data_IF_121565355731
#
_entry.id   IF_121565355731
#
_cell.length_a   1.000
_cell.length_b   1.000
_cell.length_c   1.000
_cell.angle_alpha   90.00
_cell.angle_beta   90.00
_cell.angle_gamma   90.00
#
_symmetry.space_group_name_H-M   'P 1'
#
loop_
_entity.id
_entity.type
_entity.pdbx_description
1 polymer ?
#
# COMPACT_ATOMS: atom_id res chain seq x y z
N UNK A 1 -13.32 44.37 23.30
CA UNK A 1 -13.64 42.89 22.73
C UNK A 1 -12.81 43.24 21.54
N UNK A 2 -11.79 42.78 21.16
CA UNK A 2 -10.81 42.73 19.98
C UNK A 2 -11.18 41.43 19.26
N UNK A 3 -11.87 41.57 18.00
CA UNK A 3 -11.86 40.33 16.99
C UNK A 3 -10.61 40.51 16.48
N UNK A 4 -9.44 40.00 16.60
CA UNK A 4 -7.99 39.61 15.59
C UNK A 4 -8.83 38.58 14.80
N UNK A 5 -9.17 38.82 13.27
CA UNK A 5 -9.52 37.96 12.31
C UNK A 5 -8.09 37.78 11.63
N UNK A 6 -7.55 36.73 12.60
CA UNK A 6 -6.13 36.49 11.56
C UNK A 6 -7.23 35.59 10.95
N UNK A 7 -6.99 35.76 9.59
CA UNK A 7 -7.55 34.87 8.43
C UNK A 7 -6.83 33.91 8.67
N UNK A 8 -6.80 32.74 8.85
CA UNK A 8 -6.21 31.43 8.55
C UNK A 8 -5.48 31.39 7.38
N UNK A 9 -4.49 31.54 6.98
CA UNK A 9 -3.94 31.03 5.50
C UNK A 9 -4.98 29.59 5.05
N UNK A 10 -5.66 29.71 4.01
CA UNK A 10 -6.26 28.88 3.63
C UNK A 10 -5.81 28.13 2.93
N UNK A 11 -5.69 26.95 2.25
CA UNK A 11 -5.01 25.98 1.47
C UNK A 11 -5.52 25.07 1.21
N UNK A 12 -5.64 24.57 0.00
CA UNK A 12 -6.31 23.42 -0.65
C UNK A 12 -5.66 22.79 -1.22
N UNK A 13 -5.31 21.14 -1.22
CA UNK A 13 -5.00 20.20 -2.08
C UNK A 13 -6.13 19.20 -2.14
N UNK A 14 -5.53 18.25 -3.95
CA UNK A 14 -5.77 17.51 -4.49
C UNK A 14 -5.53 16.38 -4.10
N UNK A 15 -6.36 14.97 -3.21
CA UNK A 15 -5.83 14.27 -3.16
C UNK A 15 -6.59 13.24 -4.25
N UNK A 16 -5.96 12.23 -4.55
CA UNK A 16 -6.55 11.15 -5.40
C UNK A 16 -7.33 10.40 -4.59
N UNK A 17 -8.13 9.48 -5.25
CA UNK A 17 -9.27 8.69 -4.37
C UNK A 17 -8.17 7.71 -4.60
N UNK A 18 -8.35 6.31 -3.42
CA UNK A 18 -7.62 5.01 -3.35
C UNK A 18 -9.03 4.38 -4.26
N UNK A 19 -8.78 3.64 -4.75
CA UNK A 19 -9.49 2.22 -5.43
C UNK A 19 -10.16 1.24 -3.99
N UNK A 20 -9.53 1.30 -3.31
CA UNK A 20 -9.73 0.32 -2.03
C UNK A 20 -9.77 1.35 -1.26
N UNK A 21 -10.97 1.83 -0.10
CA UNK A 21 -10.98 2.75 0.65
C UNK A 21 -11.72 2.00 1.89
N UNK A 22 -11.60 2.23 2.94
CA UNK A 22 -12.22 1.38 3.99
C UNK A 22 -13.88 1.53 3.86
N UNK A 23 -14.26 2.28 3.24
CA UNK A 23 -15.92 2.59 2.88
C UNK A 23 -16.06 1.84 1.32
N UNK A 24 -15.41 1.76 0.69
CA UNK A 24 -15.54 0.68 -0.59
C UNK A 24 -15.47 -1.05 -0.05
N UNK A 25 -14.84 -1.09 1.04
CA UNK A 25 -14.98 -2.80 1.86
C UNK A 25 -16.10 -3.13 2.24
N UNK A 26 -16.79 -2.16 2.95
CA UNK A 26 -18.18 -2.11 3.36
C UNK A 26 -18.84 -2.13 2.49
N UNK A 27 -18.28 -1.64 1.13
CA UNK A 27 -19.55 -2.01 0.26
C UNK A 27 -19.54 -2.79 -0.80
N UNK A 28 -18.33 -3.39 -0.86
CA UNK A 28 -18.18 -4.71 -1.46
C UNK A 28 -18.41 -5.51 -0.92
N UNK A 29 -18.68 -5.70 0.86
CA UNK A 29 -19.14 -6.47 1.45
C UNK A 29 -20.90 -7.25 1.13
N UNK A 30 -21.47 -5.46 0.94
CA UNK A 30 -22.79 -6.06 0.64
C UNK A 30 -23.31 -6.49 -1.12
N UNK A 31 -22.56 -5.55 -1.67
CA UNK A 31 -22.21 -6.15 -3.40
C UNK A 31 -21.37 -7.75 -3.19
N UNK A 32 -20.76 -8.37 -2.46
CA UNK A 32 -19.95 -9.79 -2.56
C UNK A 32 -21.71 -10.65 -2.18
N UNK A 33 -22.44 -9.97 -0.88
CA UNK A 33 -23.48 -10.64 -0.36
C UNK A 33 -24.58 -10.89 -1.68
N UNK A 34 -24.77 -9.75 -2.67
CA UNK A 34 -25.99 -9.24 -3.47
C UNK A 34 -25.73 -10.29 -4.73
N UNK A 35 -24.24 -10.52 -5.14
CA UNK A 35 -23.73 -11.18 -6.21
C UNK A 35 -23.52 -12.66 -6.03
N UNK A 36 -23.24 -13.31 -4.33
CA UNK A 36 -22.92 -14.43 -4.21
C UNK A 36 -24.65 -14.88 -4.09
N UNK A 37 -25.75 -14.12 -3.50
CA UNK A 37 -27.09 -14.56 -3.91
C UNK A 37 -27.60 -14.66 -5.05
N UNK A 38 -27.12 -14.02 -6.13
CA UNK A 38 -27.42 -13.66 -7.60
C UNK A 38 -26.69 -15.12 -8.19
N UNK A 39 -25.43 -15.63 -7.98
CA UNK A 39 -24.71 -16.68 -8.20
C UNK A 39 -25.36 -18.14 -7.49
N UNK A 40 -25.61 -18.28 -6.51
CA UNK A 40 -26.41 -19.29 -5.87
C UNK A 40 -27.62 -19.54 -6.52
N UNK A 41 -28.58 -18.91 -6.22
CA UNK A 41 -29.82 -18.65 -7.30
C UNK A 41 -29.80 -19.03 -8.54
N UNK A 42 -28.30 -18.82 -9.34
CA UNK A 42 -28.24 -18.95 -10.56
C UNK A 42 -27.84 -20.57 -11.20
N UNK A 43 -26.91 -20.96 -9.98
CA UNK A 43 -26.25 -22.13 -9.80
C UNK A 43 -27.71 -23.32 -9.49
N UNK A 44 -28.16 -22.74 -8.46
CA UNK A 44 -29.67 -23.85 -7.74
C UNK A 44 -30.41 -23.72 -9.09
N UNK A 45 -30.73 -22.79 -10.00
CA UNK A 45 -31.47 -23.00 -11.39
C UNK A 45 -30.94 -23.77 -12.21
N UNK A 46 -29.83 -23.98 -12.51
CA UNK A 46 -29.19 -24.38 -13.42
C UNK A 46 -28.89 -26.00 -13.01
N UNK A 47 -29.00 -26.31 -12.22
CA UNK A 47 -28.84 -27.56 -11.04
C UNK A 47 -30.23 -27.96 -11.34
N UNK A 48 -31.46 -27.56 -10.75
CA UNK A 48 -32.75 -28.09 -10.95
C UNK A 48 -33.30 -28.91 -12.21
N UNK A 49 -32.67 -27.61 -13.61
CA UNK A 49 -32.75 -27.53 -14.59
C UNK A 49 -31.79 -28.66 -15.33
N UNK A 50 -30.80 -29.18 -15.45
CA UNK A 50 -30.08 -30.36 -15.14
C UNK A 50 -30.77 -31.54 -14.77
N UNK A 51 -31.36 -31.62 -13.71
CA UNK A 51 -31.74 -32.72 -12.72
C UNK A 51 -33.39 -32.90 -13.72
N UNK A 52 -33.97 -31.93 -14.09
CA UNK A 52 -34.73 -32.46 -14.62
C UNK A 52 -35.52 -32.78 -15.68
N UNK A 53 -34.24 -32.51 -16.86
CA UNK A 53 -34.08 -33.14 -17.77
C UNK A 53 -33.29 -34.66 -17.54
N UNK A 54 -32.81 -34.75 -16.67
CA UNK A 54 -32.11 -36.26 -16.77
C UNK A 54 -33.02 -36.85 -16.05
N UNK A 55 -34.66 -37.02 -15.70
CA UNK A 55 -35.54 -37.65 -15.14
C UNK A 55 -36.66 -37.59 -16.32
N UNK A 56 -36.78 -37.05 -17.43
CA UNK A 56 -37.12 -36.90 -18.11
C UNK A 56 -38.19 -36.28 -18.21
N UNK A 57 -38.44 -35.61 -17.45
CA UNK A 57 -39.34 -34.69 -17.86
C UNK A 57 -39.72 -34.22 -18.59
N UNK A 58 -40.81 -32.94 -18.90
CA UNK A 58 -41.27 -32.69 -20.05
C UNK A 58 -40.35 -31.27 -19.65
N UNK A 59 -39.19 -30.77 -20.13
CA UNK A 59 -38.54 -29.40 -19.68
C UNK A 59 -39.62 -28.46 -20.28
N UNK A 60 -40.55 -27.40 -19.32
CA UNK A 60 -40.80 -26.17 -19.51
C UNK A 60 -40.10 -26.03 -20.73
N UNK A 61 -41.39 -25.36 -22.07
CA UNK A 61 -40.46 -24.93 -22.95
C UNK A 61 -39.72 -23.65 -22.83
N UNK A 62 -38.35 -23.97 -22.50
CA UNK A 62 -37.68 -22.79 -21.78
C UNK A 62 -36.98 -22.12 -23.68
N UNK A 63 -37.20 -21.02 -23.58
CA UNK A 63 -36.76 -20.35 -25.28
C UNK A 63 -35.47 -19.94 -25.21
N UNK A 64 -34.89 -20.90 -26.52
CA UNK A 64 -33.28 -20.80 -26.73
C UNK A 64 -32.77 -19.54 -26.30
N UNK A 65 -33.52 -18.49 -26.23
CA UNK A 65 -32.91 -17.29 -26.28
C UNK A 65 -32.98 -16.84 -24.05
N UNK A 66 -33.25 -17.94 -23.87
CA UNK A 66 -32.87 -17.91 -21.95
C UNK A 66 -31.75 -17.37 -21.50
N UNK A 67 -31.04 -18.73 -22.21
CA UNK A 67 -29.15 -18.71 -22.25
C UNK A 67 -28.50 -17.41 -22.38
N UNK A 68 -29.21 -16.87 -23.88
CA UNK A 68 -28.21 -15.56 -24.09
C UNK A 68 -29.07 -14.25 -23.70
N UNK A 69 -30.22 -14.65 -23.16
CA UNK A 69 -30.62 -13.42 -21.70
C UNK A 69 -29.79 -13.03 -20.79
N UNK A 70 -29.54 -14.27 -19.98
CA UNK A 70 -28.77 -14.06 -19.06
C UNK A 70 -27.03 -14.06 -19.18
N UNK A 71 -26.60 -14.61 -20.19
CA UNK A 71 -25.27 -13.64 -20.77
C UNK A 71 -24.66 -12.07 -20.97
N UNK A 72 -26.08 -12.19 -22.13
CA UNK A 72 -26.07 -10.81 -22.16
C UNK A 72 -26.16 -9.78 -20.67
N UNK A 73 -27.44 -10.21 -19.73
CA UNK A 73 -27.59 -9.56 -18.05
C UNK A 73 -25.91 -9.27 -17.30
N UNK A 74 -25.49 -10.48 -17.70
CA UNK A 74 -23.90 -10.45 -16.82
C UNK A 74 -22.72 -9.29 -17.44
N UNK A 75 -22.83 -9.61 -18.50
CA UNK A 75 -22.06 -8.43 -19.75
C UNK A 75 -22.33 -7.17 -19.50
N UNK A 76 -23.87 -6.76 -19.14
CA UNK A 76 -24.56 -5.58 -18.83
C UNK A 76 -24.08 -5.15 -17.88
N UNK A 77 -24.19 -5.81 -16.36
CA UNK A 77 -23.73 -5.67 -15.20
C UNK A 77 -21.87 -5.50 -15.09
N UNK A 78 -21.57 -6.72 -15.88
CA UNK A 78 -20.07 -6.20 -15.72
C UNK A 78 -20.06 -5.27 -16.15
N UNK A 79 -19.76 -4.50 -17.46
CA UNK A 79 -19.77 -3.18 -18.16
C UNK A 79 -20.14 -2.51 -17.15
N UNK A 80 -20.89 -2.00 -16.84
CA UNK A 80 -21.84 -0.84 -15.64
C UNK A 80 -20.69 -0.92 -14.55
N UNK A 81 -20.40 -2.02 -13.77
CA UNK A 81 -19.36 -1.91 -12.70
C UNK A 81 -17.87 -1.75 -13.31
N UNK A 82 -17.75 -1.85 -14.67
CA UNK A 82 -16.33 -1.58 -14.72
C UNK A 82 -16.47 -0.41 -14.86
N UNK A 83 -17.21 0.16 -15.69
CA UNK A 83 -17.48 2.21 -15.89
C UNK A 83 -17.19 2.84 -14.57
N UNK A 84 -18.07 2.00 -13.51
CA UNK A 84 -18.08 2.49 -12.11
C UNK A 84 -17.20 2.30 -11.92
N UNK A 85 -16.23 1.61 -11.94
CA UNK A 85 -14.63 1.56 -11.03
C UNK A 85 -14.08 2.61 -11.58
N UNK A 86 -14.09 2.73 -12.86
CA UNK A 86 -12.87 3.38 -13.60
C UNK A 86 -13.17 5.12 -13.28
N UNK A 87 -15.23 5.27 -13.38
CA UNK A 87 -15.40 6.62 -12.96
C UNK A 87 -14.57 7.09 -11.76
N UNK A 88 -14.96 6.23 -10.72
CA UNK A 88 -14.87 6.07 -9.57
C UNK A 88 -12.60 5.98 -8.95
N UNK A 89 -12.42 5.53 -9.74
CA UNK A 89 -11.03 5.51 -9.75
C UNK A 89 -10.14 7.08 -9.99
N UNK A 90 -11.21 7.38 -10.72
CA UNK A 90 -10.87 8.93 -11.49
C UNK A 90 -11.05 10.44 -10.33
N UNK A 91 -11.64 9.77 -9.03
CA UNK A 91 -12.27 10.76 -8.63
C UNK A 91 -11.08 11.09 -7.67
N UNK A 92 -11.33 12.62 -7.58
CA UNK A 92 -10.51 13.26 -6.24
C UNK A 92 -11.55 13.79 -5.29
N UNK A 93 -10.64 14.34 -4.31
CA UNK A 93 -10.98 14.88 -2.92
C UNK A 93 -10.15 16.31 -2.89
N UNK A 94 -10.56 16.98 -2.44
CA UNK A 94 -10.53 18.87 -2.37
C UNK A 94 -10.37 19.11 -0.95
N UNK A 95 -9.22 18.93 -0.28
CA UNK A 95 -8.72 19.12 0.75
C UNK A 95 -8.98 20.74 1.13
N UNK A 96 -9.71 21.23 1.79
CA UNK A 96 -8.88 22.60 2.42
C UNK A 96 -8.61 22.57 3.59
N UNK A 97 -7.22 23.22 4.04
CA UNK A 97 -6.97 23.27 5.30
C UNK A 97 -7.12 25.02 5.45
N UNK A 98 -7.71 24.96 6.95
CA UNK A 98 -7.88 26.32 7.09
C UNK A 98 -7.53 26.08 8.96
N UNK A 99 -6.55 26.65 9.78
CA UNK A 99 -5.50 26.40 10.28
C UNK A 99 -5.20 25.51 11.00
N UNK A 100 -6.01 24.77 11.96
CA UNK A 100 -5.92 22.96 12.37
C UNK A 100 -7.11 22.39 11.79
N UNK A 101 -7.84 23.00 10.98
CA UNK A 101 -9.21 22.21 10.83
C UNK A 101 -9.15 21.72 9.21
N UNK A 102 -8.98 20.75 8.90
CA UNK A 102 -9.13 19.67 6.99
C UNK A 102 -10.88 19.70 6.95
N UNK A 103 -11.42 20.18 5.70
CA UNK A 103 -12.53 19.87 4.90
C UNK A 103 -12.47 19.08 4.21
N UNK A 104 -12.82 18.24 4.22
CA UNK A 104 -13.37 17.13 2.87
C UNK A 104 -14.18 17.22 1.89
N UNK A 105 -14.07 18.16 0.56
CA UNK A 105 -14.69 17.87 0.05
C UNK A 105 -14.57 16.90 -1.34
N UNK A 106 -16.01 16.13 -1.65
CA UNK A 106 -17.08 17.00 -1.47
C UNK A 106 -18.35 16.25 -0.08
N UNK A 107 -17.43 16.14 0.89
CA UNK A 107 -18.41 15.18 1.97
C UNK A 107 -18.95 16.79 2.57
N UNK A 108 -18.16 17.52 2.71
CA UNK A 108 -17.88 18.51 3.50
C UNK A 108 -18.09 18.48 5.10
N UNK A 109 -17.27 17.29 5.28
CA UNK A 109 -16.66 16.58 7.00
C UNK A 109 -15.79 17.44 6.94
N UNK A 110 -15.78 17.90 8.47
CA UNK A 110 -14.05 18.97 9.02
C UNK A 110 -13.51 17.80 10.25
N UNK A 111 -12.38 17.83 9.75
CA UNK A 111 -11.70 17.03 10.73
C UNK A 111 -10.66 17.98 11.19
N UNK A 112 -10.19 17.70 12.49
CA UNK A 112 -9.32 18.06 13.56
C UNK A 112 -7.89 17.52 13.07
N UNK A 113 -6.92 18.37 12.38
CA UNK A 113 -5.73 18.07 12.36
C UNK A 113 -4.64 17.68 13.85
N UNK A 114 -5.08 18.31 15.09
CA UNK A 114 -4.52 18.57 16.10
C UNK A 114 -5.29 16.59 17.08
N UNK A 115 -5.93 16.27 16.91
CA UNK A 115 -6.16 15.05 16.85
C UNK A 115 -5.75 14.03 15.79
N UNK A 116 -5.49 14.94 14.80
CA UNK A 116 -5.04 13.49 13.96
C UNK A 116 -4.03 12.62 14.72
N UNK A 117 -3.80 11.24 14.13
CA UNK A 117 -2.85 10.26 14.25
C UNK A 117 -1.87 9.50 13.32
N UNK A 118 -0.41 10.13 12.88
CA UNK A 118 0.33 9.60 12.10
C UNK A 118 0.41 7.88 12.61
N UNK A 119 0.03 7.48 11.11
CA UNK A 119 0.33 5.66 11.36
C UNK A 119 0.78 5.06 9.92
N UNK A 120 1.67 3.90 10.17
CA UNK A 120 2.40 3.44 8.97
C UNK A 120 1.06 3.12 7.82
N UNK A 121 1.67 3.46 6.97
CA UNK A 121 1.21 2.55 5.24
C UNK A 121 2.10 1.90 4.56
N UNK A 122 1.76 0.28 4.84
CA UNK A 122 2.82 -0.49 4.74
C UNK A 122 2.93 -0.53 2.94
N UNK A 123 4.09 -0.45 2.77
CA UNK A 123 4.94 -0.27 1.24
C UNK A 123 5.01 0.64 0.64
N UNK A 124 4.05 1.93 0.99
CA UNK A 124 4.08 3.05 0.35
C UNK A 124 4.22 4.34 0.80
N UNK A 125 4.00 4.25 2.29
CA UNK A 125 4.31 5.49 3.17
C UNK A 125 3.75 5.46 4.55
N UNK A 126 3.31 6.57 4.67
CA UNK A 126 2.37 6.78 6.10
C UNK A 126 1.17 7.10 5.77
N UNK A 127 0.25 7.36 7.15
CA UNK A 127 -1.03 7.30 7.03
C UNK A 127 -1.51 8.39 7.83
N UNK A 128 -2.12 9.63 7.73
CA UNK A 128 -2.61 10.26 8.65
C UNK A 128 -4.42 9.63 8.87
N UNK A 129 -4.61 9.55 10.19
CA UNK A 129 -5.64 8.89 10.64
C UNK A 129 -6.36 10.33 11.67
N UNK A 130 -7.89 10.81 10.48
CA UNK A 130 -8.46 11.68 10.97
C UNK A 130 -9.90 11.17 11.48
N UNK A 131 -10.11 11.50 12.77
CA UNK A 131 -11.57 11.53 13.61
C UNK A 131 -12.65 12.93 13.46
N UNK A 132 -13.80 12.82 13.06
CA UNK A 132 -14.26 13.77 13.50
C UNK A 132 -16.39 12.87 13.40
N UNK A 133 -16.15 12.98 15.42
CA UNK A 133 -17.55 12.01 15.71
C UNK A 133 -17.65 10.56 15.13
N UNK A 134 -18.47 10.15 14.68
CA UNK A 134 -18.46 8.93 14.32
C UNK A 134 -18.32 8.32 13.25
N UNK A 135 -17.42 9.44 12.14
CA UNK A 135 -16.56 9.90 10.99
C UNK A 135 -15.18 9.41 10.83
N UNK A 136 -14.43 8.89 10.02
CA UNK A 136 -12.80 8.14 10.46
C UNK A 136 -12.96 8.33 8.90
N UNK A 137 -11.67 9.55 8.79
CA UNK A 137 -11.22 9.43 6.61
C UNK A 137 -9.35 9.30 7.59
N UNK A 138 -8.94 8.57 6.33
CA UNK A 138 -7.67 8.43 6.58
C UNK A 138 -6.97 8.63 5.29
N UNK A 139 -5.72 9.43 5.46
CA UNK A 139 -5.22 10.11 4.28
C UNK A 139 -3.72 9.65 4.26
N UNK A 140 -3.37 9.59 3.03
CA UNK A 140 -2.56 8.52 2.72
C UNK A 140 -1.15 9.36 2.39
N UNK A 141 -0.09 9.35 2.75
CA UNK A 141 1.06 10.13 2.00
C UNK A 141 2.11 9.03 1.52
N UNK A 142 2.36 9.25 0.11
CA UNK A 142 2.90 8.46 -1.17
C UNK A 142 4.03 8.68 -0.89
N UNK A 143 4.78 7.65 -1.06
CA UNK A 143 6.42 7.76 -1.29
C UNK A 143 7.24 9.16 0.31
N UNK A 144 6.39 8.81 1.18
CA UNK A 144 7.05 9.95 2.22
C UNK A 144 7.55 9.03 3.29
N UNK A 145 9.06 9.39 3.68
CA UNK A 145 10.13 8.74 4.62
C UNK A 145 9.68 9.38 5.92
N UNK A 146 10.34 8.79 6.84
CA UNK A 146 9.99 9.70 8.26
C UNK A 146 11.38 9.45 9.17
N UNK A 147 11.24 10.52 10.38
CA UNK A 147 12.40 10.57 10.34
C UNK A 147 12.64 9.84 12.22
N UNK A 148 13.11 9.39 12.55
CA UNK A 148 13.51 8.39 14.25
C UNK A 148 12.70 8.91 15.19
N UNK A 149 12.31 10.00 15.04
CA UNK A 149 11.56 11.12 16.05
C UNK A 149 10.20 10.63 15.38
N UNK A 150 9.83 10.25 14.49
CA UNK A 150 8.35 10.82 14.16
C UNK A 150 7.45 9.42 15.14
N UNK A 151 6.46 10.18 16.05
CA UNK A 151 5.48 9.23 16.49
C UNK A 151 5.06 9.06 15.84
N UNK A 152 4.62 7.55 15.73
CA UNK A 152 3.58 6.52 14.97
C UNK A 152 2.43 6.27 16.27
N UNK A 153 1.61 6.93 15.71
CA UNK A 153 0.26 7.22 17.45
C UNK A 153 -0.25 6.21 16.78
N UNK A 154 -1.09 6.10 15.33
CA UNK A 154 -2.13 5.20 14.75
C UNK A 154 -1.71 4.10 14.57
N UNK A 155 -2.29 2.67 14.12
CA UNK A 155 -2.50 1.23 13.81
C UNK A 155 -2.05 1.49 12.50
N UNK A 156 -1.05 0.36 12.42
CA UNK A 156 -0.70 0.64 10.69
C UNK A 156 -2.12 0.11 9.86
N UNK A 157 -2.39 0.58 8.52
CA UNK A 157 -3.16 0.99 7.85
C UNK A 157 -2.72 0.62 6.68
N UNK A 158 -3.92 -0.79 5.97
CA UNK A 158 -3.14 -1.06 4.32
C UNK A 158 -4.01 -0.48 3.85
N UNK A 159 -5.14 -0.05 3.94
CA UNK A 159 -6.42 1.29 3.19
C UNK A 159 -6.35 2.42 3.77
N UNK A 160 -6.12 3.63 2.70
CA UNK A 160 -6.37 5.04 2.91
C UNK A 160 -7.51 5.31 2.16
N UNK A 161 -8.61 6.16 2.48
CA UNK A 161 -9.47 6.52 1.78
C UNK A 161 -9.23 7.78 0.50
N UNK A 162 -7.66 8.63 0.87
CA UNK A 162 -7.23 9.35 -0.06
C UNK A 162 -5.53 9.27 -0.14
N UNK A 163 -4.98 9.46 -1.00
CA UNK A 163 -3.61 9.89 -1.20
C UNK A 163 -3.18 11.11 -1.74
N UNK A 164 -1.63 11.62 -0.91
CA UNK A 164 -1.51 13.00 -1.49
C UNK A 164 0.28 12.15 -1.69
N UNK A 165 0.78 13.74 -2.70
CA UNK A 165 2.21 13.01 -2.81
C UNK A 165 2.73 13.63 -1.54
N UNK A 166 4.13 13.16 -1.09
CA UNK A 166 4.82 13.43 0.33
C UNK A 166 5.01 14.96 -0.04
N UNK A 167 5.46 15.81 -0.71
CA UNK A 167 5.80 17.43 -0.59
C UNK A 167 4.01 17.63 -0.27
N UNK A 168 3.28 17.66 -0.87
CA UNK A 168 2.20 17.93 -0.47
C UNK A 168 1.53 17.98 1.02
N UNK A 169 2.18 16.49 1.22
CA UNK A 169 1.26 15.98 2.34
C UNK A 169 2.28 16.57 3.59
N UNK A 170 3.96 16.84 3.65
CA UNK A 170 4.47 17.36 4.21
C UNK A 170 3.78 18.63 4.41
N UNK A 171 3.65 19.57 2.96
CA UNK A 171 2.99 20.64 3.57
C UNK A 171 1.19 20.91 4.20
N UNK A 172 0.74 20.22 4.06
CA UNK A 172 -0.40 19.92 4.23
C UNK A 172 -0.47 19.60 6.06
N UNK A 173 0.62 18.96 6.26
CA UNK A 173 1.19 18.36 7.88
C UNK A 173 1.55 20.02 8.68
N UNK A 174 2.64 20.63 7.97
CA UNK A 174 3.06 21.79 8.39
C UNK A 174 1.88 22.87 8.51
N UNK A 175 0.75 22.94 8.11
CA UNK A 175 -0.13 24.43 7.93
C UNK A 175 -0.66 23.29 9.09
N UNK A 176 -1.13 22.46 9.52
CA UNK A 176 -1.80 22.10 10.63
C UNK A 176 -1.04 21.96 11.84
N UNK A 177 0.27 22.36 12.27
CA UNK A 177 0.89 23.01 13.19
C UNK A 177 1.68 21.81 13.59
N UNK A 178 1.66 20.65 12.72
CA UNK A 178 2.63 19.35 13.30
C UNK A 178 3.29 19.18 12.57
N UNK A 179 4.54 20.49 12.73
CA UNK A 179 6.21 20.46 12.50
C UNK A 179 6.50 19.40 13.10
N UNK A 180 6.08 18.43 14.47
CA UNK A 180 6.78 16.98 14.79
C UNK A 180 6.68 16.64 14.24
N UNK A 181 5.80 15.98 12.64
CA UNK A 181 5.73 15.19 12.36
C UNK A 181 5.80 15.12 11.06
N UNK A 182 7.29 16.57 10.74
CA UNK A 182 7.54 16.66 9.37
C UNK A 182 8.49 15.57 9.15
N UNK A 183 8.92 15.60 7.56
CA UNK A 183 9.93 14.37 7.37
C UNK A 183 11.01 14.83 7.91
N UNK A 184 12.01 13.99 7.56
CA UNK A 184 13.93 13.83 7.48
C UNK A 184 13.96 15.07 7.08
N UNK A 185 14.51 16.06 7.66
CA UNK A 185 15.34 16.96 7.45
C UNK A 185 16.81 17.10 6.80
N UNK A 186 17.05 17.89 5.61
CA UNK A 186 18.29 17.78 5.47
C UNK A 186 19.53 17.03 6.19
N UNK A 187 20.56 15.83 6.43
CA UNK A 187 21.46 15.73 7.93
C UNK A 187 20.62 15.09 8.72
N UNK A 188 19.09 14.67 9.02
CA UNK A 188 18.39 14.26 9.86
C UNK A 188 18.68 12.56 9.24
N UNK A 189 18.93 11.77 10.31
CA UNK A 189 18.80 9.97 9.74
C UNK A 189 17.23 9.89 9.25
N UNK A 190 17.66 9.15 8.48
CA UNK A 190 15.85 8.63 7.65
C UNK A 190 15.81 7.32 8.28
N UNK A 191 14.83 7.25 8.37
CA UNK A 191 14.19 5.99 8.92
C UNK A 191 13.27 5.13 8.15
N UNK A 192 13.96 3.96 7.45
CA UNK A 192 13.33 2.81 6.40
C UNK A 192 12.56 1.87 7.38
N UNK A 193 11.52 1.56 7.11
CA UNK A 193 10.15 0.63 8.00
C UNK A 193 10.67 -0.81 6.92
N UNK A 194 10.99 -1.90 7.46
CA UNK A 194 10.70 -3.07 7.18
C UNK A 194 10.05 -4.21 7.16
N UNK A 195 8.70 -4.07 6.21
CA UNK A 195 7.78 -5.03 6.29
C UNK A 195 8.17 -6.45 5.65
N UNK A 196 7.81 -7.72 6.31
CA UNK A 196 8.22 -9.28 5.47
C UNK A 196 7.70 -9.21 4.12
N UNK A 197 8.14 -9.59 3.36
CA UNK A 197 8.19 -10.18 1.67
C UNK A 197 6.52 -11.09 1.93
N UNK A 198 5.49 -11.02 1.55
CA UNK A 198 4.37 -11.75 1.30
C UNK A 198 4.76 -12.94 0.12
N UNK A 199 5.81 -13.02 -0.53
CA UNK A 199 5.90 -13.34 -2.00
C UNK A 199 6.78 -14.83 -0.93
N UNK A 200 7.59 -14.94 0.55
CA UNK A 200 7.84 -16.01 1.37
C UNK A 200 6.77 -16.60 1.66
N UNK A 201 5.54 -16.78 1.66
CA UNK A 201 4.11 -17.10 1.87
C UNK A 201 4.30 -18.55 0.88
N UNK A 202 4.41 -18.11 -0.55
CA UNK A 202 4.11 -18.85 -1.41
C UNK A 202 5.27 -20.00 -1.62
N UNK A 203 6.41 -19.66 -1.57
CA UNK A 203 7.48 -20.59 -1.15
C UNK A 203 7.82 -21.74 0.39
N UNK A 204 7.11 -21.29 1.32
CA UNK A 204 6.76 -21.98 2.48
C UNK A 204 5.98 -23.40 2.08
N UNK A 205 6.60 -24.71 2.26
CA UNK A 205 5.83 -25.10 2.37
C UNK A 205 4.34 -25.16 2.87
N UNK A 206 3.41 -26.05 1.42
CA UNK A 206 2.44 -26.24 2.25
C UNK A 206 1.91 -26.86 3.35
N UNK A 207 2.64 -27.57 4.10
CA UNK A 207 2.31 -28.01 5.26
C UNK A 207 2.83 -27.59 6.55
N UNK A 208 3.24 -26.00 6.18
CA UNK A 208 3.79 -25.51 6.72
C UNK A 208 2.87 -24.31 7.40
N UNK A 209 1.69 -24.48 7.86
CA UNK A 209 0.44 -23.73 7.94
C UNK A 209 0.48 -22.85 9.17
N UNK A 210 1.29 -23.12 10.21
CA UNK A 210 1.40 -22.24 11.27
C UNK A 210 2.43 -21.07 11.10
N UNK A 211 3.37 -21.54 10.07
CA UNK A 211 4.41 -20.35 9.92
C UNK A 211 3.86 -19.71 8.61
N UNK A 212 2.68 -20.05 7.78
CA UNK A 212 1.93 -19.24 6.99
C UNK A 212 0.82 -17.87 7.48
N UNK A 213 -0.20 -19.03 8.74
CA UNK A 213 -0.26 -17.94 9.31
C UNK A 213 -0.24 -17.04 10.06
N UNK A 214 1.30 -17.30 10.91
CA UNK A 214 2.22 -16.42 11.20
C UNK A 214 2.51 -15.37 10.96
N UNK A 215 3.44 -15.58 9.52
CA UNK A 215 3.84 -14.29 8.03
C UNK A 215 2.90 -13.50 7.99
N UNK A 216 1.32 -14.26 7.86
CA UNK A 216 -0.20 -13.66 7.22
C UNK A 216 -0.07 -12.43 8.58
N UNK A 217 -0.11 -12.79 9.70
CA UNK A 217 -0.22 -11.75 10.88
C UNK A 217 0.54 -10.73 11.15
N UNK A 218 1.82 -11.21 10.37
CA UNK A 218 2.84 -10.27 10.64
C UNK A 218 3.10 -9.14 9.54
N UNK A 219 2.40 -9.43 8.48
CA UNK A 219 2.28 -8.61 7.05
C UNK A 219 1.60 -7.13 7.07
N UNK A 220 1.14 -6.64 7.97
CA UNK A 220 0.98 -5.30 8.55
C UNK A 220 2.06 -5.18 9.79
N UNK A 221 3.13 -5.77 10.38
CA UNK A 221 3.86 -4.77 10.71
C UNK A 221 5.50 -4.85 10.57
N UNK A 222 5.50 -4.00 10.70
CA UNK A 222 7.18 -3.63 10.57
C UNK A 222 8.03 -4.49 11.87
N UNK A 223 8.44 -5.05 11.02
CA UNK A 223 9.95 -6.02 11.57
C UNK A 223 10.74 -5.57 11.81
N UNK A 224 11.69 -4.70 11.54
CA UNK A 224 12.92 -4.42 11.38
C UNK A 224 12.83 -2.44 11.16
N UNK A 225 13.72 -1.89 11.67
CA UNK A 225 13.82 -0.28 10.93
C UNK A 225 15.57 -0.42 10.95
N UNK A 226 15.68 0.42 10.25
CA UNK A 226 16.90 1.06 9.38
C UNK A 226 17.06 2.33 9.62
N UNK A 227 17.88 2.83 10.56
CA UNK A 227 17.85 4.72 10.54
C UNK A 227 19.34 4.83 9.92
N UNK A 228 18.63 5.72 8.51
CA UNK A 228 20.19 5.77 7.99
C UNK A 228 20.38 6.99 8.29
N UNK A 229 21.91 7.82 8.57
CA UNK A 229 22.19 8.60 8.77
C UNK A 229 23.42 9.24 7.77
N UNK A 230 23.90 10.32 7.88
CA UNK A 230 25.14 10.63 6.98
C UNK A 230 26.34 10.15 7.33
N UNK A 231 26.83 9.28 7.92
CA UNK A 231 27.64 8.12 8.25
C UNK A 231 27.82 6.91 8.78
N UNK A 232 26.30 7.03 9.13
CA UNK A 232 26.20 5.54 10.34
C UNK A 232 24.43 4.77 9.76
N UNK A 233 24.68 3.70 9.54
CA UNK A 233 23.43 2.92 9.74
C UNK A 233 22.89 1.83 10.86
N UNK A 234 22.04 2.17 11.39
CA UNK A 234 21.63 1.33 12.65
C UNK A 234 20.38 0.56 12.40
N UNK A 235 20.37 -0.56 12.64
CA UNK A 235 19.49 -1.43 12.13
C UNK A 235 18.59 -1.78 14.26
N UNK A 236 17.56 -1.11 13.86
CA UNK A 236 16.71 -1.03 15.14
C UNK A 236 15.45 -2.13 15.57
N UNK A 237 15.18 -2.76 16.55
CA UNK A 237 14.23 -2.91 16.35
C UNK A 237 12.32 -2.03 16.93
N UNK A 238 11.69 -2.46 15.99
CA UNK A 238 10.61 -1.40 16.37
C UNK A 238 9.73 -1.66 17.94
N UNK A 239 9.83 -3.15 18.07
CA UNK A 239 8.69 -2.80 19.76
C UNK A 239 9.57 -2.67 20.96
N UNK A 240 10.97 -2.76 20.64
CA UNK A 240 11.94 -2.61 21.90
C UNK A 240 12.32 -1.26 21.61
N UNK A 241 12.85 -0.52 20.44
CA UNK A 241 13.49 0.54 19.58
C UNK A 241 15.18 0.54 20.09
N UNK A 242 15.37 -1.04 20.76
CA UNK A 242 16.62 -1.52 20.73
C UNK A 242 17.10 -1.68 19.53
N UNK A 243 18.77 -0.86 19.53
CA UNK A 243 19.63 -1.07 18.58
C UNK A 243 20.53 -2.15 18.50
N UNK A 244 20.23 -3.06 17.28
CA UNK A 244 20.62 -4.66 17.07
C UNK A 244 22.13 -4.69 16.71
N UNK A 245 22.45 -3.48 15.35
CA UNK A 245 23.54 -3.45 14.98
C UNK A 245 23.76 -1.70 14.87
N UNK A 246 24.95 -1.40 14.69
CA UNK A 246 25.32 0.05 14.39
C UNK A 246 26.97 0.01 13.41
N UNK A 247 26.97 0.49 12.29
CA UNK A 247 28.05 0.54 11.82
C UNK A 247 28.36 1.80 10.91
N UNK A 248 29.50 1.94 10.39
CA UNK A 248 29.55 3.32 9.59
C UNK A 248 29.07 2.97 8.32
N UNK A 249 28.86 3.36 7.53
CA UNK A 249 28.46 3.35 6.22
C UNK A 249 29.71 2.96 5.11
N UNK A 250 30.60 3.36 5.27
CA UNK A 250 31.84 2.54 4.65
C UNK A 250 32.49 1.25 5.18
N UNK A 251 31.59 0.64 6.23
CA UNK A 251 32.10 -0.44 6.59
C UNK A 251 31.03 -1.33 6.32
N UNK A 252 29.68 -0.72 5.57
CA UNK A 252 28.54 -1.88 5.76
C UNK A 252 28.55 -2.41 4.10
N UNK A 253 28.47 -3.66 3.70
CA UNK A 253 28.78 -4.20 1.97
C UNK A 253 26.88 -3.87 1.66
N UNK A 254 26.51 -2.88 1.08
CA UNK A 254 25.57 -3.12 0.01
C UNK A 254 25.61 -3.51 -1.39
N UNK A 255 25.32 -4.95 -1.85
CA UNK A 255 25.49 -5.77 -3.02
C UNK A 255 24.02 -5.66 -4.13
N UNK A 256 23.86 -4.81 -4.93
CA UNK A 256 22.84 -5.01 -5.57
C UNK A 256 22.68 -6.66 -6.74
N UNK A 257 21.21 -7.15 -6.37
CA UNK A 257 20.80 -8.35 -6.73
C UNK A 257 19.21 -8.64 -7.46
N UNK A 258 19.09 -9.06 -8.36
CA UNK A 258 18.00 -9.65 -9.49
C UNK A 258 17.31 -10.95 -8.75
N UNK A 259 15.75 -10.54 -8.39
CA UNK A 259 15.23 -11.89 -7.59
C UNK A 259 14.24 -12.33 -9.04
N UNK A 260 13.96 -13.16 -9.54
CA UNK A 260 13.71 -13.40 -10.92
C UNK A 260 12.16 -14.52 -10.22
N UNK A 261 10.76 -13.79 -10.39
CA UNK A 261 9.66 -14.49 -10.30
C UNK A 261 9.00 -15.04 -11.91
N UNK A 262 8.67 -16.23 -11.69
CA UNK A 262 7.56 -16.45 -12.83
C UNK A 262 6.04 -16.55 -12.78
N UNK A 263 5.39 -16.03 -13.26
CA UNK A 263 4.48 -16.01 -13.25
C UNK A 263 3.39 -17.05 -13.93
N UNK A 264 2.98 -18.09 -12.87
CA UNK A 264 2.89 -19.67 -13.37
C UNK A 264 1.81 -19.16 -14.59
N UNK A 265 0.98 -18.74 -14.73
CA UNK A 265 0.12 -18.18 -15.70
C UNK A 265 0.21 -17.31 -17.39
N UNK A 266 0.90 -16.78 -17.30
CA UNK A 266 1.54 -16.37 -18.24
C UNK A 266 3.12 -16.18 -18.60
N UNK A 267 3.82 -17.56 -17.87
CA UNK A 267 4.99 -17.63 -18.55
C UNK A 267 5.85 -16.46 -18.84
N UNK A 268 5.64 -15.54 -17.95
CA UNK A 268 6.06 -13.84 -17.77
C UNK A 268 7.46 -14.05 -16.73
N UNK A 269 8.53 -13.63 -17.40
CA UNK A 269 9.14 -13.97 -15.97
C UNK A 269 9.26 -11.77 -15.24
N UNK A 270 8.98 -11.82 -14.15
CA UNK A 270 9.37 -10.96 -13.74
C UNK A 270 10.53 -10.68 -13.03
N UNK A 271 11.40 -9.55 -13.37
CA UNK A 271 12.63 -9.66 -12.48
C UNK A 271 12.18 -8.19 -11.63
N UNK A 272 12.56 -8.64 -10.31
CA UNK A 272 12.94 -7.41 -9.45
C UNK A 272 13.70 -7.32 -8.57
N UNK A 273 14.27 -6.03 -8.46
CA UNK A 273 15.44 -5.13 -7.97
C UNK A 273 15.30 -5.85 -6.55
N UNK A 274 16.41 -6.25 -5.99
CA UNK A 274 16.64 -7.10 -4.89
C UNK A 274 17.88 -6.15 -4.43
N UNK A 275 18.02 -5.70 -2.84
CA UNK A 275 19.50 -5.20 -2.04
C UNK A 275 20.14 -6.06 -1.00
N UNK A 276 21.17 -6.34 -0.94
CA UNK A 276 21.70 -7.13 0.34
C UNK A 276 22.44 -6.29 1.22
N UNK A 277 22.16 -6.21 2.05
CA UNK A 277 22.90 -5.70 3.51
C UNK A 277 23.95 -6.28 3.92
N UNK A 278 24.62 -6.47 3.86
CA UNK A 278 25.80 -6.86 5.15
C UNK A 278 26.43 -5.78 6.14
N UNK A 279 25.69 -5.76 7.33
CA UNK A 279 25.97 -5.27 8.31
C UNK A 279 26.80 -5.88 9.09
N UNK A 280 27.96 -5.25 9.91
CA UNK A 280 28.62 -6.17 11.08
C UNK A 280 28.06 -6.70 12.17
N UNK A 281 28.10 -7.87 12.53
CA UNK A 281 27.36 -8.55 13.95
C UNK A 281 25.96 -9.04 13.22
N UNK A 282 25.18 -9.00 12.20
CA UNK A 282 24.18 -9.10 11.79
C UNK A 282 24.48 -10.22 10.37
N UNK A 283 22.96 -10.91 10.37
CA UNK A 283 23.10 -12.00 9.56
C UNK A 283 22.92 -10.89 7.84
N UNK A 284 23.24 -11.04 6.99
CA UNK A 284 22.96 -10.58 5.87
C UNK A 284 21.47 -10.13 5.51
N UNK A 285 20.99 -8.84 5.69
CA UNK A 285 19.67 -8.46 5.18
C UNK A 285 19.29 -8.24 3.95
N UNK A 286 18.08 -9.19 3.23
CA UNK A 286 17.43 -8.80 1.88
C UNK A 286 16.45 -8.18 1.80
N UNK A 287 16.52 -7.22 0.94
CA UNK A 287 15.09 -6.49 0.71
C UNK A 287 14.92 -5.97 -0.99
N UNK A 288 13.31 -6.14 -0.99
CA UNK A 288 12.55 -5.67 -2.32
C UNK A 288 12.53 -4.26 -1.91
N UNK A 289 11.58 -3.61 -3.00
CA UNK A 289 10.83 -2.99 -3.23
C UNK A 289 9.32 -3.11 -3.56
N UNK A 290 7.90 -2.65 -2.44
CA UNK A 290 6.85 -3.32 -2.70
C UNK A 290 6.57 -3.17 -4.51
N UNK A 291 6.55 -2.35 -4.61
CA UNK A 291 6.02 -1.60 -5.92
C UNK A 291 7.24 -1.75 -6.95
N UNK A 292 8.48 -2.41 -6.91
CA UNK A 292 9.18 -2.40 -8.37
C UNK A 292 9.17 -2.96 -9.68
N UNK A 293 8.00 -3.72 -9.79
CA UNK A 293 7.52 -4.80 -10.78
C UNK A 293 7.55 -3.95 -12.07
N UNK A 294 7.58 -2.48 -11.98
CA UNK A 294 7.60 -1.93 -12.97
C UNK A 294 8.20 -0.08 -12.80
N UNK A 295 8.63 0.10 -11.41
CA UNK A 295 9.42 0.96 -11.57
C UNK A 295 10.59 1.50 -11.18
N UNK A 296 10.82 -0.01 -10.84
CA UNK A 296 12.79 -0.13 -10.42
C UNK A 296 13.30 -0.84 -10.88
N UNK A 297 14.58 -0.60 -11.84
CA UNK A 297 14.94 -1.91 -12.08
C UNK A 297 16.73 -1.59 -12.07
N UNK A 298 17.72 -2.56 -12.18
CA UNK A 298 18.90 -2.32 -12.00
C UNK A 298 19.61 -2.76 -13.53
N UNK A 299 20.42 -1.02 -13.36
CA UNK A 299 20.85 -1.72 -15.16
C UNK A 299 21.70 -2.30 -15.09
N UNK A 300 22.21 -3.10 -16.02
CA UNK A 300 22.97 -4.21 -16.01
C UNK A 300 22.56 -5.42 -16.03
N UNK A 301 23.53 -6.38 -15.25
CA UNK A 301 23.43 -7.59 -15.02
C UNK A 301 24.05 -7.89 -13.59
N UNK A 302 22.44 -7.65 -12.66
CA UNK A 302 22.88 -7.77 -11.36
C UNK A 302 22.15 -8.99 -11.17
N UNK A 303 22.84 -10.09 -10.28
CA UNK A 303 23.40 -11.33 -9.96
C UNK A 303 21.68 -11.82 -9.72
N UNK A 304 21.31 -12.91 -10.30
CA UNK A 304 19.88 -13.54 -9.97
C UNK A 304 20.31 -14.75 -8.63
N UNK A 305 19.35 -14.26 -7.60
CA UNK A 305 19.18 -14.76 -6.85
C UNK A 305 17.64 -15.63 -7.34
N UNK A 306 17.61 -17.16 -5.72
CA UNK A 306 16.45 -17.57 -6.70
C UNK A 306 15.55 -17.78 -5.26
N UNK A 307 16.30 -17.01 -4.10
CA UNK A 307 15.16 -16.97 -2.78
C UNK A 307 14.52 -15.41 -2.79
N UNK A 308 13.47 -15.03 -3.24
CA UNK A 308 12.77 -13.75 -2.91
C UNK A 308 13.22 -13.39 -1.58
N UNK A 309 13.73 -11.42 -1.43
CA UNK A 309 13.87 -11.21 -0.39
C UNK A 309 13.30 -10.96 0.93
N UNK A 310 13.94 -11.14 1.92
CA UNK A 310 13.46 -11.52 2.88
C UNK A 310 12.57 -9.96 4.01
N UNK A 311 12.47 -8.92 3.31
CA UNK A 311 12.00 -7.93 3.66
C UNK A 311 11.75 -7.33 2.59
N UNK A 312 10.41 -6.23 2.88
CA UNK A 312 10.18 -4.98 1.39
C UNK A 312 10.53 -3.51 1.99
N UNK A 313 10.72 -2.68 1.61
CA UNK A 313 10.79 -1.35 1.53
C UNK A 313 9.72 -0.61 0.68
N UNK A 314 9.19 0.54 1.22
CA UNK A 314 8.91 1.74 0.20
C UNK A 314 9.38 2.07 -0.25
N UNK A 315 9.15 2.36 -1.51
CA UNK A 315 9.48 3.31 -2.78
C UNK A 315 10.33 4.56 -2.20
N UNK A 316 10.27 5.03 -1.36
CA UNK A 316 11.04 6.53 -0.82
C UNK A 316 12.32 5.81 -0.13
N UNK A 317 12.30 4.88 0.73
CA UNK A 317 13.20 4.19 1.05
C UNK A 317 14.36 3.10 0.82
N UNK A 318 13.35 2.76 -0.70
CA UNK A 318 13.97 1.96 -1.50
C UNK A 318 15.19 3.06 -1.67
N UNK A 319 14.72 3.94 -2.32
CA UNK A 319 15.19 5.70 -3.25
C UNK A 319 16.45 5.61 -1.90
N UNK A 320 16.39 5.94 -0.67
CA UNK A 320 17.30 6.18 0.33
C UNK A 320 18.61 5.87 0.54
N UNK A 321 17.89 4.48 0.92
CA UNK A 321 19.42 3.75 0.66
C UNK A 321 19.90 3.21 -0.27
N UNK A 322 19.36 3.32 -1.82
CA UNK A 322 20.38 3.10 -2.98
C UNK A 322 21.35 4.30 -3.26
N UNK A 323 20.82 5.46 -2.90
CA UNK A 323 21.32 7.16 -3.01
C UNK A 323 22.67 6.86 -1.96
N UNK A 324 22.34 6.45 -0.98
CA UNK A 324 22.73 6.46 0.36
C UNK A 324 24.40 5.72 -0.34
N UNK A 325 24.30 4.41 -0.87
CA UNK A 325 25.70 3.53 -1.20
C UNK A 325 25.61 3.89 -2.68
N UNK A 326 25.51 4.77 -2.89
CA UNK A 326 25.65 5.46 -4.33
C UNK A 326 25.74 3.98 -5.55
N UNK A 327 24.85 3.74 -4.98
CA UNK A 327 24.15 2.46 -6.44
C UNK A 327 23.50 2.74 -7.37
N UNK A 328 23.93 4.13 -7.74
CA UNK A 328 23.54 4.64 -8.55
C UNK A 328 23.05 4.35 -10.12
N UNK A 329 23.34 3.33 -10.71
CA UNK A 329 23.06 2.28 -11.95
C UNK A 329 21.65 1.59 -12.14
N UNK A 330 21.06 2.70 -11.64
CA UNK A 330 18.74 2.17 -11.51
C UNK A 330 18.70 2.92 -12.87
N UNK A 331 18.07 2.60 -13.70
CA UNK A 331 16.91 3.49 -14.53
C UNK A 331 15.83 2.93 -13.35
N UNK A 332 15.43 4.45 -12.41
CA UNK A 332 14.31 5.11 -12.36
C UNK A 332 13.31 5.47 -14.09
N UNK A 333 11.91 5.47 -13.54
CA UNK A 333 11.28 5.16 -15.03
C UNK A 333 12.00 4.51 -16.70
N UNK A 334 10.90 3.17 -16.04
CA UNK A 334 9.66 2.49 -17.01
C UNK A 334 9.02 3.57 -16.90
N UNK A 335 8.73 4.61 -17.61
CA UNK A 335 8.28 5.95 -17.38
C UNK A 335 6.37 4.75 -17.64
N UNK A 336 5.23 4.98 -16.96
CA UNK A 336 4.09 4.46 -16.97
C UNK A 336 3.63 5.12 -18.69
N UNK A 337 3.65 4.63 -19.66
CA UNK A 337 3.07 4.80 -21.00
C UNK A 337 1.98 3.74 -20.56
N UNK A 338 1.08 4.33 -20.12
CA UNK A 338 -0.52 4.35 -20.00
C UNK A 338 -1.19 5.07 -21.04
#
# INVERSE_FOLDING_TARGET
>A
MSINDQAGTVRQFVASREAFSTAWITGTKIWQAVYTVVFVGFVGFAVTMMYNTARGAKTPHIPRYTGLYVIAVLLGVSAVFGVYMLWRWRQKYVLTVTGDTLTVAPRGEVYSLADARLGIWPNIGVALHMQSGGHRFVLGGEERSIGPATRLDAEPTELVDARLPASEFDELLRLGGRAAARGPAPGEPTRCILFPNSQTITTTSPFAFRKKQRLVNSLGRAQLFIDVDNDTIRVVEPETHAVDASAAVSRITATPLSYEQRADESNRVYRTPVLTLSVPGLAPLTFGCALSGQRFAWTGSARLVKDPPAYVLSAADWRTLIEKFALGGLSADAARKS
#
